data_IF_817294937126
#
_entry.id   IF_817294937126
#
_cell.length_a   1.000
_cell.length_b   1.000
_cell.length_c   1.000
_cell.angle_alpha   90.00
_cell.angle_beta   90.00
_cell.angle_gamma   90.00
#
_symmetry.space_group_name_H-M   'P 1'
#
loop_
_entity.id
_entity.type
_entity.pdbx_description
1 polymer ?
#
# COMPACT_ATOMS: atom_id res chain seq x y z
N UNK A 1 2.64 7.55 -14.73
CA UNK A 1 1.23 8.29 -14.29
C UNK A 1 0.64 7.03 -13.66
N UNK A 2 1.02 6.76 -12.58
CA UNK A 2 0.59 6.15 -11.33
C UNK A 2 -0.51 7.11 -10.54
N UNK A 3 -2.10 7.34 -10.89
CA UNK A 3 -2.58 7.13 -9.73
C UNK A 3 -2.23 6.08 -8.68
N UNK A 4 -2.09 6.30 -7.64
CA UNK A 4 -2.04 5.11 -6.20
C UNK A 4 -3.60 5.04 -6.69
N UNK A 5 -3.60 3.71 -6.51
CA UNK A 5 -4.81 2.82 -6.81
C UNK A 5 -6.19 3.38 -5.77
N UNK A 6 -7.04 3.45 -5.76
CA UNK A 6 -8.29 4.19 -4.62
C UNK A 6 -7.40 4.33 -3.76
N UNK A 7 -6.64 4.75 -3.14
CA UNK A 7 -5.63 4.89 -2.36
C UNK A 7 -6.48 5.11 -1.03
N UNK A 8 -6.46 5.03 0.10
CA UNK A 8 -6.46 5.09 1.49
C UNK A 8 -8.00 5.69 1.88
N UNK A 9 -7.69 6.88 1.23
CA UNK A 9 -8.63 8.06 1.29
C UNK A 9 -10.23 7.26 0.25
N UNK A 10 -10.30 6.64 -0.05
CA UNK A 10 -11.15 6.08 -1.14
C UNK A 10 -12.05 5.22 -0.30
N UNK A 11 -10.91 4.49 0.28
CA UNK A 11 -11.72 2.61 1.08
C UNK A 11 -11.86 3.63 2.74
N UNK A 12 -11.58 4.63 3.13
CA UNK A 12 -11.98 5.13 4.51
C UNK A 12 -13.46 6.28 3.82
N UNK A 13 -13.36 6.39 2.88
CA UNK A 13 -14.14 7.20 2.50
C UNK A 13 -15.37 6.27 2.54
N UNK A 14 -15.18 5.26 2.08
CA UNK A 14 -16.33 3.98 1.91
C UNK A 14 -17.12 3.74 3.56
N UNK A 15 -15.69 3.67 4.60
CA UNK A 15 -15.76 3.41 5.84
C UNK A 15 -16.39 4.43 6.55
N UNK A 16 -16.34 5.94 6.10
CA UNK A 16 -16.99 7.12 6.19
C UNK A 16 -18.84 6.81 5.92
N UNK A 17 -19.06 6.24 4.72
CA UNK A 17 -20.41 6.12 4.39
C UNK A 17 -21.20 4.94 5.78
N UNK A 18 -20.54 4.31 6.14
CA UNK A 18 -20.67 3.29 6.69
C UNK A 18 -20.81 3.92 8.70
N UNK A 19 -20.38 5.18 8.96
CA UNK A 19 -20.65 5.88 10.36
C UNK A 19 -21.90 6.46 10.59
N UNK A 20 -22.16 6.99 8.96
CA UNK A 20 -23.55 7.54 8.92
C UNK A 20 -24.45 6.65 9.11
N UNK A 21 -24.74 5.24 8.97
CA UNK A 21 -25.59 4.48 8.82
C UNK A 21 -26.05 3.81 10.08
N UNK A 22 -25.20 4.16 11.24
CA UNK A 22 -25.50 3.57 12.55
C UNK A 22 -26.51 4.52 12.98
N UNK A 23 -27.91 4.04 12.60
CA UNK A 23 -28.99 3.77 13.01
C UNK A 23 -28.81 3.29 14.65
N UNK A 24 -28.85 4.05 15.71
CA UNK A 24 -28.58 3.89 17.44
C UNK A 24 -30.02 3.00 17.14
N UNK A 25 -30.37 2.21 18.04
CA UNK A 25 -31.93 1.50 18.46
C UNK A 25 -32.28 2.62 19.52
N UNK A 26 -33.42 3.26 19.05
CA UNK A 26 -34.33 3.78 20.17
C UNK A 26 -33.75 3.79 21.76
N UNK A 27 -33.20 3.50 22.15
CA UNK A 27 -33.11 3.01 24.00
C UNK A 27 -31.70 3.66 24.47
N UNK A 28 -30.85 4.62 23.88
CA UNK A 28 -30.11 5.77 23.90
C UNK A 28 -29.80 6.77 23.27
N UNK A 29 -28.98 7.80 23.91
CA UNK A 29 -28.99 8.54 23.26
C UNK A 29 -27.04 8.72 23.30
N UNK A 30 -26.33 8.89 22.21
CA UNK A 30 -24.78 8.62 22.04
C UNK A 30 -24.17 9.62 23.33
N UNK A 31 -23.47 8.78 24.45
CA UNK A 31 -22.38 10.00 25.01
C UNK A 31 -21.87 10.86 24.24
N UNK A 32 -21.80 11.68 25.20
CA UNK A 32 -20.26 12.95 24.87
C UNK A 32 -19.28 12.72 24.05
N UNK A 33 -18.58 11.55 24.73
CA UNK A 33 -17.72 11.12 24.14
C UNK A 33 -17.92 9.90 22.80
N UNK A 34 -18.83 9.31 22.56
CA UNK A 34 -19.17 8.81 21.22
C UNK A 34 -19.25 9.87 20.41
N UNK A 35 -19.98 10.80 20.33
CA UNK A 35 -20.09 11.89 19.54
C UNK A 35 -18.99 12.72 19.32
N UNK A 36 -17.83 12.44 19.99
CA UNK A 36 -16.78 13.09 19.67
C UNK A 36 -16.13 12.25 18.90
N UNK A 37 -16.01 11.01 18.97
CA UNK A 37 -15.58 10.54 18.72
C UNK A 37 -15.59 9.92 17.19
N UNK A 38 -17.25 9.82 17.04
CA UNK A 38 -17.68 9.91 15.59
C UNK A 38 -17.06 11.52 14.63
N UNK A 39 -17.40 12.38 15.69
CA UNK A 39 -16.79 13.69 14.57
C UNK A 39 -15.63 13.65 14.76
N UNK A 40 -14.53 13.39 15.27
CA UNK A 40 -13.27 12.95 15.18
C UNK A 40 -13.24 11.66 14.07
N UNK A 41 -13.70 10.65 14.10
CA UNK A 41 -13.44 9.86 12.26
C UNK A 41 -13.74 10.46 11.17
N UNK A 42 -14.91 11.21 11.00
CA UNK A 42 -15.40 11.98 9.83
C UNK A 42 -14.50 13.31 9.37
N UNK A 43 -13.79 13.99 10.53
CA UNK A 43 -12.77 14.79 10.35
C UNK A 43 -11.03 14.17 10.21
N UNK A 44 -11.55 12.87 9.89
CA UNK A 44 -10.23 12.29 9.93
C UNK A 44 -8.87 11.65 11.05
N UNK A 45 -9.22 12.34 11.89
CA UNK A 45 -8.91 12.52 13.08
C UNK A 45 -8.47 11.42 13.73
N UNK A 46 -7.79 10.35 13.47
CA UNK A 46 -7.46 8.78 14.36
C UNK A 46 -7.55 9.36 15.63
N UNK A 47 -6.48 10.11 16.19
CA UNK A 47 -5.71 10.39 17.77
C UNK A 47 -7.01 10.83 18.20
N UNK A 48 -7.70 11.70 18.28
CA UNK A 48 -8.68 11.53 18.87
C UNK A 48 -9.55 11.24 18.75
N UNK A 49 -9.89 10.54 17.97
CA UNK A 49 -11.31 9.61 17.34
C UNK A 49 -10.86 7.93 18.53
N UNK A 50 -9.41 8.24 18.48
CA UNK A 50 -9.20 6.01 19.55
C UNK A 50 -9.29 7.45 20.62
N UNK A 51 -9.06 8.31 21.39
CA UNK A 51 -8.83 8.49 22.42
C UNK A 51 -10.62 8.78 23.32
N UNK A 52 -11.21 9.00 21.91
CA UNK A 52 -12.49 9.36 22.20
C UNK A 52 -13.29 8.13 22.72
N UNK A 53 -13.06 7.35 21.66
CA UNK A 53 -13.58 6.00 21.53
C UNK A 53 -12.97 5.35 22.91
N UNK A 54 -11.99 5.34 23.42
CA UNK A 54 -11.02 4.98 24.93
C UNK A 54 -11.63 5.16 25.72
N UNK A 55 -12.35 6.44 26.00
CA UNK A 55 -13.58 6.79 27.35
C UNK A 55 -14.74 6.42 27.04
N UNK A 56 -15.37 6.26 25.99
CA UNK A 56 -16.65 5.09 25.81
C UNK A 56 -16.44 4.42 26.01
N UNK A 57 -15.72 3.58 25.64
CA UNK A 57 -14.99 2.05 26.34
C UNK A 57 -15.19 1.96 27.88
N UNK A 58 -14.81 2.92 28.52
CA UNK A 58 -14.61 2.49 30.26
C UNK A 58 -16.07 2.48 30.41
N UNK A 59 -16.36 3.19 29.79
CA UNK A 59 -18.57 3.44 30.20
C UNK A 59 -19.48 2.10 29.53
N UNK A 60 -19.15 2.29 28.42
CA UNK A 60 -19.92 0.59 27.77
C UNK A 60 -19.01 -0.54 26.86
N UNK A 61 -18.10 -1.06 27.89
CA UNK A 61 -17.00 -1.73 27.20
C UNK A 61 -17.31 -3.30 26.44
N UNK A 62 -18.59 -3.76 26.36
CA UNK A 62 -18.91 -4.48 26.10
C UNK A 62 -19.92 -4.19 24.42
N UNK A 63 -19.88 -2.91 24.01
CA UNK A 63 -20.80 -2.55 22.87
C UNK A 63 -19.58 -2.75 21.43
N UNK A 64 -20.30 -3.50 20.79
CA UNK A 64 -19.42 -4.38 19.46
C UNK A 64 -19.11 -2.97 18.86
N UNK A 65 -19.98 -2.06 19.05
CA UNK A 65 -20.30 -0.11 17.73
C UNK A 65 -18.99 0.56 18.01
N UNK A 66 -18.95 0.45 19.60
CA UNK A 66 -17.56 1.35 19.93
C UNK A 66 -16.28 0.51 19.64
N UNK A 67 -16.05 -0.97 19.46
CA UNK A 67 -15.45 -1.68 19.01
C UNK A 67 -14.46 -1.69 17.94
N UNK A 68 -15.58 -1.55 16.79
CA UNK A 68 -15.55 -0.96 15.69
C UNK A 68 -15.11 0.49 15.53
N UNK A 69 -15.50 1.18 15.82
CA UNK A 69 -15.47 3.03 15.75
C UNK A 69 -13.45 2.46 15.88
N UNK A 70 -13.53 2.17 17.40
CA UNK A 70 -11.74 2.09 17.92
C UNK A 70 -10.83 1.17 16.84
N UNK A 71 -11.72 0.28 16.18
CA UNK A 71 -10.76 -0.16 15.18
C UNK A 71 -10.36 0.49 13.72
N UNK A 72 -11.32 1.25 13.20
CA UNK A 72 -11.51 2.12 12.50
C UNK A 72 -10.51 3.48 12.80
N UNK A 73 -10.53 3.74 14.05
CA UNK A 73 -9.45 4.66 14.60
C UNK A 73 -8.05 4.52 14.30
N UNK A 74 -7.96 3.13 14.66
CA UNK A 74 -6.62 2.29 14.86
C UNK A 74 -6.23 2.07 13.65
N UNK A 75 -6.66 1.70 12.35
CA UNK A 75 -6.97 1.84 10.87
C UNK A 75 -6.45 3.20 10.26
N UNK A 76 -7.10 4.08 10.81
CA UNK A 76 -6.13 6.11 10.45
C UNK A 76 -5.07 6.15 10.86
N UNK A 77 -4.45 5.67 11.93
CA UNK A 77 -3.41 5.83 12.58
C UNK A 77 -2.47 4.94 11.83
N UNK A 78 -3.11 3.75 11.06
CA UNK A 78 -1.91 3.25 10.25
C UNK A 78 -1.40 1.88 11.59
N UNK A 79 -2.14 1.92 12.55
CA UNK A 79 -1.94 0.43 13.55
C UNK A 79 -2.96 -0.97 13.52
N UNK A 80 -2.60 -1.12 12.24
CA UNK A 80 -3.41 -2.76 11.58
C UNK A 80 -3.88 -3.72 12.67
N UNK A 81 -2.70 -4.04 13.19
CA UNK A 81 -2.68 -5.10 14.76
C UNK A 81 -3.68 -4.82 15.31
N UNK A 82 -3.47 -3.33 16.16
CA UNK A 82 -4.58 -2.95 17.08
C UNK A 82 -5.54 -2.84 16.67
N UNK A 83 -6.24 -1.91 14.77
CA UNK A 83 -7.31 -2.49 14.04
C UNK A 83 -7.97 -3.72 14.26
N UNK A 84 -7.16 -5.12 13.82
CA UNK A 84 -7.57 -6.01 13.93
C UNK A 84 -8.28 -6.58 14.82
N UNK A 85 -7.10 -6.49 16.14
CA UNK A 85 -7.85 -6.61 17.70
C UNK A 85 -8.90 -6.71 18.34
N UNK A 86 -9.42 -4.90 17.52
CA UNK A 86 -10.83 -4.07 18.12
C UNK A 86 -11.77 -5.05 17.51
N UNK A 87 -11.39 -5.24 15.68
CA UNK A 87 -12.62 -5.66 14.63
C UNK A 87 -12.59 -6.94 15.05
N UNK A 88 -11.92 -7.75 15.81
CA UNK A 88 -11.81 -9.12 16.50
C UNK A 88 -13.24 -9.00 17.50
N UNK A 89 -12.43 -8.32 18.52
CA UNK A 89 -13.54 -7.98 19.68
C UNK A 89 -15.20 -7.55 19.60
N UNK A 90 -15.63 -6.79 18.20
CA UNK A 90 -16.34 -6.35 17.79
C UNK A 90 -17.50 -7.60 17.48
N UNK A 91 -16.52 -8.89 16.53
CA UNK A 91 -17.51 -9.51 15.85
C UNK A 91 -17.57 -10.47 16.87
N UNK A 92 -16.30 -10.76 18.38
CA UNK A 92 -16.74 -11.47 19.01
C UNK A 92 -17.77 -11.37 20.28
N UNK A 93 -18.43 -9.92 20.24
CA UNK A 93 -19.17 -9.40 20.26
C UNK A 93 -20.58 -9.91 19.90
N UNK A 94 -20.58 -9.50 18.97
CA UNK A 94 -21.49 -9.35 17.77
C UNK A 94 -21.22 -10.00 16.47
N UNK A 95 -21.22 -11.45 16.40
CA UNK A 95 -20.75 -11.80 15.20
C UNK A 95 -21.96 -11.95 13.87
N UNK A 96 -22.83 -10.84 13.78
CA UNK A 96 -23.31 -10.35 12.89
C UNK A 96 -23.06 -8.89 12.37
N UNK A 97 -22.07 -8.49 12.88
CA UNK A 97 -21.64 -6.74 12.80
C UNK A 97 -20.96 -7.23 11.21
N UNK A 98 -21.80 -6.73 9.94
CA UNK A 98 -21.31 -7.30 8.89
C UNK A 98 -20.39 -6.16 8.34
N UNK A 99 -20.16 -4.93 8.99
CA UNK A 99 -19.41 -4.13 8.63
C UNK A 99 -17.74 -3.92 9.64
N UNK A 100 -17.80 -4.67 10.49
CA UNK A 100 -16.58 -4.96 11.04
C UNK A 100 -15.92 -6.63 10.27
N UNK A 101 -17.36 -7.56 9.95
CA UNK A 101 -16.02 -8.52 9.05
C UNK A 101 -16.03 -8.05 7.79
N UNK A 102 -16.53 -6.74 7.39
CA UNK A 102 -15.89 -6.05 5.80
C UNK A 102 -14.46 -5.66 5.89
N UNK A 103 -14.52 -4.50 7.06
CA UNK A 103 -12.97 -4.15 7.36
C UNK A 103 -12.05 -5.40 8.07
N UNK A 104 -12.26 -6.13 8.79
CA UNK A 104 -11.66 -7.24 9.19
C UNK A 104 -11.15 -8.13 8.07
N UNK A 105 -12.36 -8.54 7.57
CA UNK A 105 -11.75 -9.24 6.02
C UNK A 105 -10.99 -8.43 5.19
N UNK A 106 -11.02 -7.25 5.00
CA UNK A 106 -9.87 -6.10 3.92
C UNK A 106 -8.56 -6.03 4.36
N UNK A 107 -8.60 -6.41 6.00
CA UNK A 107 -7.22 -6.11 6.66
C UNK A 107 -6.30 -7.61 6.69
N UNK A 108 -7.21 -8.77 6.90
CA UNK A 108 -6.62 -9.82 6.74
C UNK A 108 -6.26 -10.10 5.53
N UNK A 109 -6.56 -9.55 4.37
CA UNK A 109 -6.46 -9.96 3.38
C UNK A 109 -5.51 -8.99 2.92
N UNK A 110 -5.17 -7.86 3.58
CA UNK A 110 -3.84 -6.58 3.19
C UNK A 110 -2.66 -7.03 3.74
N UNK A 111 -2.78 -8.37 4.73
CA UNK A 111 -1.81 -8.39 5.72
C UNK A 111 -1.48 -10.12 4.67
N UNK A 112 -1.86 -10.26 4.19
CA UNK A 112 -1.76 -12.07 3.67
C UNK A 112 -2.68 -12.48 3.93
N UNK A 113 -2.85 -12.80 4.95
CA UNK A 113 -4.20 -14.08 5.89
C UNK A 113 -5.08 -13.92 5.15
N UNK A 114 -4.92 -14.51 3.43
CA UNK A 114 -6.50 -14.42 2.64
C UNK A 114 -7.55 -15.58 3.18
N UNK A 115 -7.07 -16.40 3.61
CA UNK A 115 -7.62 -17.61 4.36
C UNK A 115 -8.60 -17.43 5.66
N UNK A 116 -7.92 -16.09 6.51
CA UNK A 116 -8.80 -15.97 7.45
C UNK A 116 -10.08 -14.63 6.80
N UNK A 117 -9.32 -13.88 5.81
CA UNK A 117 -10.13 -12.64 5.32
C UNK A 117 -11.68 -13.61 4.30
N UNK A 118 -11.14 -14.94 3.76
CA UNK A 118 -12.22 -15.77 3.41
C UNK A 118 -13.21 -16.06 4.46
N UNK A 119 -12.55 -16.79 5.27
CA UNK A 119 -13.23 -17.64 6.55
C UNK A 119 -14.21 -16.00 6.94
N UNK A 120 -13.93 -15.04 6.89
CA UNK A 120 -14.68 -13.90 7.50
C UNK A 120 -16.00 -13.74 6.99
N UNK A 121 -15.33 -13.70 5.54
CA UNK A 121 -16.55 -12.90 4.58
C UNK A 121 -17.43 -14.54 4.24
N UNK A 122 -17.06 -15.59 4.34
CA UNK A 122 -18.16 -16.78 4.38
C UNK A 122 -19.11 -16.73 5.56
N UNK A 123 -18.34 -16.01 6.97
CA UNK A 123 -19.13 -16.35 8.05
C UNK A 123 -20.41 -14.70 8.07
N UNK A 124 -19.99 -13.78 7.77
CA UNK A 124 -21.09 -12.44 7.61
C UNK A 124 -22.10 -12.88 6.49
N UNK A 125 -21.55 -13.36 5.58
CA UNK A 125 -22.52 -14.13 4.32
C UNK A 125 -23.94 -15.17 4.94
N UNK A 126 -23.08 -15.82 5.86
CA UNK A 126 -24.70 -16.50 7.00
C UNK A 126 -25.50 -15.50 7.20
N UNK A 127 -25.22 -14.43 7.82
CA UNK A 127 -25.99 -13.35 8.65
C UNK A 127 -26.74 -11.93 6.87
N UNK A 128 -25.84 -12.43 5.94
CA UNK A 128 -26.14 -11.28 5.03
C UNK A 128 -25.42 -11.59 3.86
N UNK A 129 -26.56 -12.72 3.64
CA UNK A 129 -26.19 -13.83 2.39
C UNK A 129 -26.64 -13.10 1.33
N UNK A 130 -27.33 -12.10 0.72
CA UNK A 130 -27.52 -11.32 -0.03
C UNK A 130 -26.35 -9.82 -0.20
N UNK A 131 -25.49 -9.68 0.43
CA UNK A 131 -24.30 -8.59 0.34
C UNK A 131 -23.58 -8.41 -0.85
N UNK A 132 -23.64 -8.09 -2.05
CA UNK A 132 -23.07 -8.36 -3.12
C UNK A 132 -21.43 -7.70 -3.04
N UNK A 133 -21.26 -6.61 -2.41
CA UNK A 133 -19.76 -6.38 -1.88
C UNK A 133 -18.75 -7.31 -1.90
N UNK A 134 -19.32 -8.25 -0.43
CA UNK A 134 -18.76 -9.09 0.15
C UNK A 134 -18.59 -10.59 -0.80
N UNK A 135 -19.85 -10.47 -1.24
CA UNK A 135 -19.80 -11.94 -2.38
C UNK A 135 -19.22 -11.63 -3.51
N UNK A 136 -18.62 -10.56 -4.16
CA UNK A 136 -18.00 -10.22 -4.91
C UNK A 136 -16.25 -10.35 -4.81
N UNK A 137 -16.39 -9.71 -3.85
CA UNK A 137 -14.55 -9.80 -2.93
C UNK A 137 -14.45 -11.39 -2.54
N UNK A 138 -15.71 -11.71 -2.03
CA UNK A 138 -14.90 -13.24 -1.38
C UNK A 138 -14.80 -14.20 -2.73
N UNK A 139 -15.37 -14.23 -3.89
CA UNK A 139 -15.27 -14.88 -5.16
C UNK A 139 -13.40 -14.65 -5.83
N UNK A 140 -13.30 -13.10 -5.45
CA UNK A 140 -12.23 -12.94 -6.13
C UNK A 140 -11.29 -13.44 -5.22
N UNK A 141 -11.20 -13.44 -3.66
CA UNK A 141 -10.38 -13.93 -3.18
C UNK A 141 -10.07 -16.05 -3.38
N UNK A 142 -11.28 -16.00 -3.28
CA UNK A 142 -11.05 -17.69 -3.38
C UNK A 142 -10.67 -18.01 -4.95
N UNK A 143 -11.13 -17.12 -5.90
CA UNK A 143 -10.24 -17.43 -6.83
C UNK A 143 -8.86 -17.39 -7.44
N UNK A 144 -8.53 -16.33 -6.61
CA UNK A 144 -6.35 -15.94 -6.11
C UNK A 144 -6.31 -17.08 -5.55
N UNK A 145 -6.75 -17.55 -4.56
CA UNK A 145 -6.44 -18.90 -3.56
C UNK A 145 -6.40 -20.12 -4.67
N UNK A 146 -7.56 -20.11 -5.13
CA UNK A 146 -7.41 -21.20 -5.87
C UNK A 146 -6.06 -21.67 -7.02
N UNK A 147 -5.58 -20.57 -7.45
CA UNK A 147 -4.54 -20.44 -8.19
C UNK A 147 -2.93 -20.27 -7.74
N UNK A 148 -3.18 -20.07 -6.64
CA UNK A 148 -2.01 -19.94 -6.01
C UNK A 148 -1.08 -21.07 -6.54
N UNK A 149 0.37 -20.87 -6.78
CA UNK A 149 1.41 -21.72 -6.94
C UNK A 149 2.83 -20.84 -6.19
N UNK A 150 3.62 -21.80 -5.16
CA UNK A 150 4.96 -21.68 -3.95
C UNK A 150 5.61 -22.01 -4.83
N UNK A 151 6.53 -20.67 -5.20
CA UNK A 151 7.99 -21.47 -6.09
C UNK A 151 9.04 -21.15 -4.81
N UNK A 152 9.90 -22.18 -4.71
CA UNK A 152 11.00 -21.81 -3.58
C UNK A 152 10.84 -21.17 -2.62
N UNK A 153 9.79 -20.56 -1.98
CA UNK A 153 9.32 -19.91 -0.36
C UNK A 153 9.47 -18.71 -0.62
N UNK A 154 9.80 -18.37 -1.75
CA UNK A 154 10.30 -16.30 -2.36
C UNK A 154 8.89 -15.56 -2.39
N UNK A 155 8.28 -16.57 -3.72
CA UNK A 155 7.56 -15.95 -3.77
C UNK A 155 5.82 -17.00 -3.95
N UNK A 156 4.88 -16.59 -3.98
CA UNK A 156 3.85 -17.05 -4.23
C UNK A 156 2.90 -17.06 -5.59
N UNK A 157 3.37 -17.81 -6.67
CA UNK A 157 2.50 -16.78 -7.79
C UNK A 157 1.04 -17.56 -8.27
N UNK A 158 0.36 -16.52 -8.54
CA UNK A 158 -0.94 -16.71 -9.67
C UNK A 158 -1.26 -16.85 -10.84
N UNK A 159 -2.02 -17.07 -12.14
CA UNK A 159 -2.02 -16.88 -12.85
C UNK A 159 -3.77 -16.82 -12.93
N UNK A 160 -4.44 -15.82 -13.40
CA UNK A 160 -5.81 -15.63 -14.11
C UNK A 160 -5.82 -15.94 -15.53
N UNK A 161 -6.38 -16.91 -16.03
CA UNK A 161 -6.59 -17.21 -17.10
C UNK A 161 -5.48 -18.39 -17.85
N UNK A 162 -5.72 -18.54 -18.98
CA UNK A 162 -4.57 -19.65 -19.80
C UNK A 162 -3.08 -18.87 -19.77
N UNK A 163 -2.37 -19.47 -18.24
CA UNK A 163 -1.00 -19.07 -17.64
C UNK A 163 -0.24 -20.49 -19.42
N UNK A 164 0.56 -19.60 -20.23
CA UNK A 164 1.32 -20.31 -21.09
C UNK A 164 2.58 -20.36 -20.20
N UNK A 165 2.98 -21.84 -20.06
CA UNK A 165 3.86 -22.26 -19.38
C UNK A 165 5.79 -21.24 -19.56
N UNK A 166 5.88 -21.18 -20.51
CA UNK A 166 6.62 -20.36 -21.22
C UNK A 166 6.69 -18.56 -20.32
N UNK A 167 5.41 -18.01 -20.28
CA UNK A 167 5.61 -16.64 -19.48
C UNK A 167 5.52 -17.07 -17.79
N UNK A 168 5.21 -17.91 -17.19
CA UNK A 168 5.27 -18.49 -15.75
C UNK A 168 6.52 -18.43 -15.43
N UNK A 169 7.20 -19.73 -16.31
CA UNK A 169 8.93 -19.51 -16.43
C UNK A 169 9.69 -18.27 -16.44
N UNK A 170 9.26 -17.16 -17.34
CA UNK A 170 9.65 -16.13 -17.72
C UNK A 170 9.78 -15.49 -16.34
N UNK A 171 8.48 -15.12 -16.02
CA UNK A 171 7.82 -14.00 -14.44
C UNK A 171 9.00 -14.55 -13.15
N UNK A 172 8.99 -15.96 -13.56
CA UNK A 172 9.74 -16.63 -11.90
C UNK A 172 11.58 -16.12 -12.18
N UNK A 173 11.46 -16.22 -12.93
CA UNK A 173 13.64 -15.59 -13.43
C UNK A 173 13.20 -14.80 -13.45
N UNK A 174 12.48 -13.66 -13.80
CA UNK A 174 12.97 -12.21 -13.78
C UNK A 174 12.45 -11.73 -12.38
N UNK A 175 11.77 -12.56 -11.58
CA UNK A 175 11.29 -11.89 -9.78
C UNK A 175 12.16 -12.49 -9.11
N UNK A 176 12.87 -13.51 -9.18
CA UNK A 176 13.79 -14.13 -8.27
C UNK A 176 15.31 -13.21 -8.81
N UNK A 177 15.72 -12.79 -10.14
CA UNK A 177 16.88 -12.19 -10.64
C UNK A 177 16.71 -10.86 -9.92
N UNK A 178 15.22 -10.38 -10.16
CA UNK A 178 15.40 -8.74 -9.26
C UNK A 178 15.26 -8.43 -7.44
N UNK A 179 14.97 -9.80 -7.61
CA UNK A 179 14.78 -9.61 -6.07
C UNK A 179 16.02 -9.57 -4.89
N UNK A 180 17.01 -11.01 -5.66
CA UNK A 180 18.61 -10.30 -5.15
C UNK A 180 19.14 -9.31 -5.51
N UNK A 181 18.96 -9.09 -6.48
CA UNK A 181 19.19 -7.33 -7.32
C UNK A 181 19.02 -6.14 -6.42
N UNK A 182 17.76 -6.10 -5.82
CA UNK A 182 16.94 -5.14 -5.18
C UNK A 182 17.34 -5.32 -3.99
N UNK A 183 17.02 -6.92 -2.76
CA UNK A 183 17.81 -6.81 -1.55
C UNK A 183 18.90 -6.22 -1.11
N UNK A 184 20.15 -6.58 -2.48
CA UNK A 184 21.49 -6.13 -2.18
C UNK A 184 21.78 -4.83 -1.98
N UNK A 185 20.70 -3.83 -3.10
CA UNK A 185 20.76 -2.45 -3.26
C UNK A 185 19.92 -1.98 -2.06
N UNK A 186 19.01 -2.75 -1.27
CA UNK A 186 18.62 -1.82 0.13
C UNK A 186 18.98 -2.51 0.59
N UNK A 187 20.19 -3.14 0.90
CA UNK A 187 20.65 -3.92 2.11
C UNK A 187 19.75 -4.99 3.01
N UNK A 188 18.31 -5.16 3.03
CA UNK A 188 17.62 -6.14 3.46
C UNK A 188 16.55 -7.11 2.48
N UNK A 189 16.37 -8.42 2.93
CA UNK A 189 15.41 -9.35 2.13
C UNK A 189 14.09 -9.66 3.00
N UNK A 190 12.94 -9.67 2.44
CA UNK A 190 11.95 -9.89 3.00
C UNK A 190 12.06 -11.48 4.02
N UNK A 191 11.57 -11.48 5.13
CA UNK A 191 11.34 -13.22 5.37
C UNK A 191 10.22 -13.96 4.95
N UNK A 192 9.22 -13.09 4.46
CA UNK A 192 8.18 -13.71 3.63
C UNK A 192 7.73 -14.09 2.34
N UNK A 193 7.16 -14.63 2.42
CA UNK A 193 7.01 -14.78 0.77
C UNK A 193 6.31 -13.65 -0.20
N UNK A 194 6.47 -13.47 -0.99
CA UNK A 194 6.02 -12.09 -1.69
C UNK A 194 4.35 -13.03 -2.90
N UNK A 195 3.41 -12.40 -2.97
CA UNK A 195 2.30 -12.78 -3.68
C UNK A 195 2.85 -12.28 -5.03
N UNK A 196 1.94 -12.26 -5.72
CA UNK A 196 2.47 -12.02 -7.28
C UNK A 196 1.13 -12.88 -8.08
N UNK A 197 0.57 -12.06 -8.65
CA UNK A 197 -1.26 -12.39 -9.42
C UNK A 197 -1.00 -11.59 -10.43
N UNK A 198 -0.79 -12.70 -11.61
CA UNK A 198 -0.91 -12.19 -13.23
C UNK A 198 -2.35 -12.43 -13.74
N UNK A 199 -2.41 -11.70 -14.51
CA UNK A 199 -4.16 -11.06 -14.97
C UNK A 199 -3.84 -10.80 -16.53
N UNK A 200 -5.39 -11.12 -17.28
CA UNK A 200 -5.49 -10.57 -18.48
C UNK A 200 -5.48 -9.02 -18.17
N UNK A 201 -5.10 -8.30 -19.20
CA UNK A 201 -5.89 -6.84 -19.07
C UNK A 201 -7.10 -6.32 -18.42
N UNK A 202 -8.01 -7.47 -18.87
CA UNK A 202 -9.08 -6.64 -18.87
C UNK A 202 -9.42 -7.27 -17.38
N UNK A 203 -9.26 -8.35 -16.62
CA UNK A 203 -9.28 -9.23 -15.52
C UNK A 203 -8.17 -7.63 -14.45
N UNK A 204 -7.01 -7.57 -14.91
CA UNK A 204 -6.67 -6.50 -14.09
C UNK A 204 -7.17 -5.35 -13.51
N UNK A 205 -7.82 -4.66 -15.13
CA UNK A 205 -8.70 -3.63 -14.81
C UNK A 205 -9.90 -3.56 -13.90
N UNK A 206 -10.68 -5.21 -13.93
CA UNK A 206 -11.69 -5.21 -13.46
C UNK A 206 -11.31 -5.40 -11.80
N UNK A 207 -10.20 -5.94 -11.60
CA UNK A 207 -9.58 -5.97 -10.10
C UNK A 207 -9.23 -4.65 -9.30
N UNK A 208 -8.51 -4.31 -10.29
CA UNK A 208 -7.84 -2.63 -9.52
C UNK A 208 -8.14 -1.21 -9.66
N UNK A 209 -8.83 -1.31 -10.63
CA UNK A 209 -9.50 -0.17 -11.39
C UNK A 209 -8.92 1.20 -11.92
N UNK A 210 -7.23 0.01 -12.17
CA UNK A 210 -6.46 0.83 -12.93
C UNK A 210 -6.71 1.68 -14.29
N UNK A 211 -6.18 2.51 -14.16
CA UNK A 211 -5.87 3.60 -15.70
C UNK A 211 -5.39 2.22 -17.02
N UNK A 212 -6.08 2.69 -18.50
CA UNK A 212 -6.06 1.76 -18.93
C UNK A 212 -4.10 1.91 -19.60
N UNK A 213 -3.05 2.55 -19.30
CA UNK A 213 -1.93 2.40 -19.19
C UNK A 213 -0.94 1.63 -18.11
N UNK A 214 -1.64 1.41 -16.90
CA UNK A 214 -0.98 0.88 -16.30
C UNK A 214 -1.15 -0.53 -16.38
N UNK A 215 0.06 -1.03 -16.05
CA UNK A 215 0.63 -2.66 -16.36
C UNK A 215 0.88 -3.49 -15.36
N UNK A 216 1.10 -2.78 -14.14
CA UNK A 216 1.03 -3.22 -12.44
C UNK A 216 0.68 -2.36 -11.36
N UNK A 217 0.57 -3.40 -10.52
CA UNK A 217 0.30 -2.10 -9.24
C UNK A 217 0.76 -3.02 -7.50
N UNK A 218 0.94 -2.65 -6.86
CA UNK A 218 1.12 -3.43 -5.37
C UNK A 218 0.66 -2.79 -4.33
N UNK A 219 -0.66 -3.32 -3.55
CA UNK A 219 -1.68 -2.83 -2.73
C UNK A 219 -1.42 -4.05 -1.41
N UNK A 220 -0.30 -5.04 -1.50
CA UNK A 220 0.14 -5.87 -0.44
C UNK A 220 0.23 -7.66 -1.36
N UNK A 221 0.08 -7.44 -2.63
CA UNK A 221 0.33 -8.27 -3.64
C UNK A 221 0.81 -7.50 -4.80
N UNK A 222 1.98 -7.74 -5.86
CA UNK A 222 1.84 -7.40 -6.85
C UNK A 222 1.02 -8.16 -7.89
N UNK A 223 0.20 -7.22 -8.51
CA UNK A 223 -0.60 -7.56 -9.84
C UNK A 223 -0.36 -7.05 -11.22
N UNK A 224 -0.40 -7.93 -11.94
CA UNK A 224 0.24 -7.58 -13.28
C UNK A 224 -0.70 -7.86 -14.56
N UNK A 225 -0.80 -6.56 -15.06
CA UNK A 225 -0.92 -7.44 -16.47
C UNK A 225 0.20 -7.81 -18.00
N UNK A 226 -0.33 -9.39 -17.99
CA UNK A 226 0.33 -10.37 -19.33
C UNK A 226 0.26 -9.97 -20.45
N UNK A 227 -0.27 -8.76 -20.93
CA UNK A 227 -0.58 -8.06 -22.17
C UNK A 227 0.74 -8.07 -22.68
N UNK A 228 1.19 -8.66 -23.73
CA UNK A 228 2.22 -8.41 -24.85
C UNK A 228 3.65 -8.55 -23.89
N UNK A 229 3.60 -9.45 -22.99
CA UNK A 229 4.58 -9.52 -22.26
C UNK A 229 6.01 -10.37 -22.62
N UNK A 230 5.84 -11.65 -23.31
CA UNK A 230 6.38 -12.36 -24.51
C UNK A 230 7.04 -11.43 -25.51
N UNK A 231 6.19 -10.39 -26.14
CA UNK A 231 6.69 -8.87 -26.98
C UNK A 231 7.67 -8.58 -26.91
N UNK A 232 7.46 -7.94 -25.75
CA UNK A 232 8.39 -6.67 -25.20
C UNK A 232 8.53 -7.28 -23.62
N UNK A 233 9.60 -8.37 -23.34
CA UNK A 233 10.10 -8.66 -22.27
C UNK A 233 10.63 -7.48 -21.13
N UNK A 234 11.41 -7.02 -21.93
CA UNK A 234 12.10 -5.73 -20.94
C UNK A 234 11.32 -5.00 -20.07
N UNK A 235 10.44 -4.50 -20.98
CA UNK A 235 9.02 -3.36 -20.55
C UNK A 235 8.15 -4.51 -19.30
N UNK A 236 7.90 -6.12 -19.46
CA UNK A 236 7.29 -6.82 -18.07
C UNK A 236 8.43 -6.95 -17.49
N UNK A 237 9.78 -7.10 -17.65
CA UNK A 237 10.67 -7.15 -16.04
C UNK A 237 10.90 -5.95 -15.75
N UNK A 238 11.14 -4.55 -16.53
CA UNK A 238 11.01 -3.24 -15.39
C UNK A 238 9.53 -3.17 -15.19
N UNK A 239 8.77 -3.46 -15.66
CA UNK A 239 7.62 -3.01 -14.68
C UNK A 239 7.36 -3.93 -13.41
N UNK A 240 7.32 -5.42 -13.61
CA UNK A 240 7.86 -6.50 -12.32
C UNK A 240 8.61 -5.57 -11.25
N UNK A 241 9.95 -5.33 -11.95
CA UNK A 241 10.84 -5.31 -10.59
C UNK A 241 10.23 -3.62 -10.24
N UNK A 242 9.32 -2.46 -10.67
CA UNK A 242 8.79 -1.57 -10.17
C UNK A 242 8.13 -1.96 -8.90
N UNK A 243 7.32 -3.05 -9.40
CA UNK A 243 6.09 -3.76 -7.90
C UNK A 243 6.89 -4.50 -7.18
N UNK A 244 7.70 -4.96 -7.84
CA UNK A 244 8.63 -5.88 -6.72
C UNK A 244 9.49 -5.24 -5.65
N UNK A 245 10.16 -4.07 -6.18
CA UNK A 245 10.91 -2.71 -5.39
C UNK A 245 9.95 -2.14 -3.96
N UNK A 246 8.54 -1.95 -4.65
CA UNK A 246 7.15 -1.53 -3.87
C UNK A 246 7.28 -2.66 -2.81
N UNK A 247 7.02 -3.84 -2.87
CA UNK A 247 6.66 -5.17 -2.02
C UNK A 247 8.22 -5.07 -1.02
N UNK A 248 9.07 -5.19 -1.43
CA UNK A 248 10.38 -5.03 -0.59
C UNK A 248 10.06 -3.84 0.25
N UNK A 249 10.15 -2.87 -0.12
CA UNK A 249 10.13 -1.27 0.78
C UNK A 249 8.94 -1.60 1.87
N UNK A 250 7.82 -1.86 1.69
CA UNK A 250 6.80 -2.71 2.21
C UNK A 250 6.61 -3.28 3.76
N UNK A 251 8.06 -4.81 2.85
CA UNK A 251 7.93 -5.33 4.01
C UNK A 251 9.17 -4.65 4.83
N UNK A 252 10.33 -3.68 4.82
CA UNK A 252 10.75 -3.15 5.64
C UNK A 252 10.26 -1.83 6.56
N UNK A 253 9.50 -1.03 5.48
CA UNK A 253 8.71 0.15 6.12
C UNK A 253 6.75 -0.16 5.84
N UNK A 254 6.35 -0.84 6.49
CA UNK A 254 4.84 -0.88 5.85
C UNK A 254 4.31 0.77 6.20
N UNK A 255 4.85 1.29 6.47
CA UNK A 255 4.68 3.05 6.80
C UNK A 255 5.67 3.84 6.94
N UNK A 256 4.79 5.15 7.01
CA UNK A 256 5.88 6.40 7.17
C UNK A 256 6.79 6.53 6.00
N UNK A 257 7.11 5.75 5.12
CA UNK A 257 7.81 6.63 3.78
C UNK A 257 6.88 6.95 2.95
N UNK A 258 7.80 8.07 2.34
CA UNK A 258 7.32 9.54 1.92
C UNK A 258 7.38 8.81 0.39
N UNK A 259 5.91 9.47 -0.27
CA UNK A 259 5.96 8.81 -1.56
C UNK A 259 6.81 9.10 -2.74
N UNK A 260 7.64 10.24 -2.62
CA UNK A 260 8.92 10.14 -3.45
C UNK A 260 9.80 9.33 -3.09
N UNK A 261 9.76 8.92 -1.96
CA UNK A 261 11.25 7.80 -2.09
C UNK A 261 10.62 6.64 -2.26
N UNK A 262 9.55 6.22 -1.95
CA UNK A 262 8.77 5.22 -2.24
C UNK A 262 8.72 4.97 -4.13
N UNK A 263 8.14 6.00 -4.44
CA UNK A 263 8.19 5.84 -6.18
C UNK A 263 9.65 5.84 -6.91
N UNK A 264 10.62 6.59 -5.94
CA UNK A 264 11.44 7.32 -6.94
C UNK A 264 13.07 5.97 -6.65
N UNK A 265 12.75 5.08 -5.06
CA UNK A 265 13.04 3.98 -5.09
C UNK A 265 13.10 2.94 -6.20
N UNK A 266 11.59 2.91 -6.35
CA UNK A 266 11.01 1.54 -7.43
C UNK A 266 11.39 1.97 -8.71
N UNK A 267 11.46 3.33 -8.82
CA UNK A 267 11.86 3.37 -10.81
C UNK A 267 13.38 3.75 -10.84
N UNK A 268 14.00 4.02 -10.00
CA UNK A 268 15.78 3.99 -9.98
C UNK A 268 16.18 2.33 -10.14
N UNK A 269 15.42 1.73 -9.11
CA UNK A 269 16.24 0.11 -9.05
C UNK A 269 15.43 -0.70 -10.32
N UNK A 270 14.36 -0.24 -11.65
CA UNK A 270 13.85 -0.77 -12.54
C UNK A 270 15.29 -0.78 -13.16
N UNK A 271 15.57 -1.69 -14.33
CA UNK A 271 16.93 -1.86 -15.01
C UNK A 271 16.53 -0.86 -16.72
N UNK A 272 15.76 0.64 -15.91
CA UNK A 272 15.85 1.49 -17.05
C UNK A 272 17.46 2.75 -16.66
N UNK A 273 17.61 3.70 -17.52
CA UNK A 273 18.33 4.60 -17.83
C UNK A 273 18.45 5.71 -17.10
N UNK A 274 19.03 5.78 -15.52
CA UNK A 274 19.04 7.05 -15.05
C UNK A 274 18.92 8.64 -15.87
N UNK A 275 20.14 8.55 -16.74
CA UNK A 275 20.49 9.83 -17.73
C UNK A 275 19.27 10.31 -18.51
N UNK A 276 18.07 9.27 -18.86
CA UNK A 276 17.32 10.14 -19.39
C UNK A 276 16.32 10.27 -18.19
N UNK A 277 15.83 10.72 -17.36
CA UNK A 277 14.94 11.27 -16.23
C UNK A 277 16.19 12.82 -15.93
N UNK A 278 17.70 12.44 -15.35
CA UNK A 278 18.06 13.99 -15.68
C UNK A 278 18.35 14.67 -16.87
N UNK A 279 17.94 14.05 -17.63
CA UNK A 279 17.44 15.23 -18.98
C UNK A 279 16.22 15.52 -19.07
N UNK A 280 15.35 14.85 -18.96
CA UNK A 280 13.89 15.43 -18.86
C UNK A 280 13.82 16.85 -17.97
N UNK A 281 14.39 16.65 -16.63
CA UNK A 281 14.66 17.64 -15.62
C UNK A 281 15.20 18.89 -15.92
N UNK A 282 16.12 18.86 -16.60
CA UNK A 282 17.02 20.33 -17.21
C UNK A 282 16.33 20.46 -18.62
N UNK A 283 15.49 19.58 -19.04
CA UNK A 283 14.67 20.10 -20.05
C UNK A 283 13.69 20.95 -19.87
N UNK A 284 12.63 20.36 -18.80
CA UNK A 284 11.29 20.92 -18.10
C UNK A 284 11.96 22.51 -17.18
N UNK A 285 12.69 22.64 -16.42
CA UNK A 285 13.35 23.46 -15.92
C UNK A 285 12.25 23.90 -14.49
N UNK A 286 11.79 22.94 -13.94
CA UNK A 286 10.75 23.03 -13.25
C UNK A 286 11.28 21.74 -12.30
N UNK A 287 10.82 22.20 -10.96
CA UNK A 287 10.72 21.67 -9.50
C UNK A 287 9.76 21.46 -9.14
N UNK A 288 9.72 19.97 -8.41
CA UNK A 288 8.47 20.26 -7.22
C UNK A 288 8.92 19.62 -5.98
N UNK A 289 9.02 20.69 -4.82
CA UNK A 289 9.59 19.90 -3.54
C UNK A 289 9.62 19.00 -3.20
N UNK A 290 10.50 18.46 -2.46
CA UNK A 290 9.91 16.72 -2.45
C UNK A 290 9.09 17.15 -1.01
N UNK A 291 9.04 18.36 -0.44
CA UNK A 291 8.24 18.42 0.85
C UNK A 291 6.42 17.89 0.62
N UNK A 292 6.30 18.45 -1.28
CA UNK A 292 4.96 18.40 -1.59
C UNK A 292 4.53 16.81 -1.85
N UNK A 293 5.63 16.08 -2.21
CA UNK A 293 5.34 14.53 -2.98
C UNK A 293 5.77 13.51 -1.78
N UNK A 294 5.02 14.16 -0.19
CA UNK A 294 5.14 13.23 1.33
C UNK A 294 4.20 12.06 0.88
N UNK A 295 3.54 12.76 0.16
CA UNK A 295 1.59 11.87 0.75
C UNK A 295 1.62 11.37 -0.59
N UNK A 296 2.02 11.77 -2.01
CA UNK A 296 1.88 11.24 -3.04
C UNK A 296 1.72 12.19 -4.17
N UNK A 297 1.51 11.86 -5.42
CA UNK A 297 1.32 12.73 -6.37
C UNK A 297 0.10 13.25 -7.29
N UNK A 298 -0.77 13.10 -5.58
CA UNK A 298 -2.44 13.78 -6.33
C UNK A 298 -2.86 15.31 -6.88
N UNK A 299 -3.49 15.46 -7.31
CA UNK A 299 -3.24 17.00 -7.54
C UNK A 299 -2.71 17.64 -8.21
N UNK A 300 -1.37 16.90 -8.69
CA UNK A 300 -0.29 16.74 -9.63
C UNK A 300 -0.91 16.76 -11.44
N UNK A 301 -0.40 17.83 -12.52
CA UNK A 301 -0.94 18.24 -13.68
C UNK A 301 -0.34 17.00 -14.16
N UNK A 302 -0.16 16.25 -15.64
CA UNK A 302 0.65 15.63 -16.08
C UNK A 302 2.35 15.92 -16.20
N UNK A 303 2.21 16.93 -16.55
CA UNK A 303 3.65 17.75 -16.72
C UNK A 303 4.14 17.78 -15.46
N UNK A 304 3.62 18.40 -14.55
CA UNK A 304 4.19 18.13 -13.22
C UNK A 304 4.25 16.90 -12.65
N UNK A 305 3.35 15.78 -12.80
CA UNK A 305 3.76 14.48 -12.22
C UNK A 305 4.70 13.64 -12.72
N UNK A 306 5.19 14.12 -14.00
CA UNK A 306 6.18 13.55 -14.98
C UNK A 306 7.84 13.91 -13.97
N UNK A 307 7.73 15.65 -13.98
CA UNK A 307 9.15 16.01 -13.14
C UNK A 307 9.31 15.57 -11.97
N UNK A 308 7.29 15.28 -11.33
CA UNK A 308 7.73 14.74 -9.57
C UNK A 308 8.89 13.75 -9.81
N UNK A 309 8.12 12.29 -10.71
CA UNK A 309 8.84 11.01 -10.62
C UNK A 309 10.48 10.87 -11.05
N UNK A 310 10.76 11.71 -11.85
CA UNK A 310 12.09 11.91 -12.40
C UNK A 310 12.79 12.85 -11.40
N UNK A 311 12.10 13.33 -10.66
CA UNK A 311 12.80 14.17 -9.21
C UNK A 311 13.12 13.10 -8.62
N UNK A 312 12.03 12.33 -7.91
CA UNK A 312 12.10 11.30 -6.74
C UNK A 312 13.42 10.60 -6.85
N UNK A 313 13.48 9.70 -8.33
CA UNK A 313 14.19 8.66 -9.30
C UNK A 313 15.54 9.39 -8.88
N UNK A 314 16.27 10.85 -9.29
CA UNK A 314 17.18 11.32 -8.92
C UNK A 314 17.57 11.41 -7.34
N UNK A 315 16.42 11.86 -6.46
CA UNK A 315 16.41 11.78 -5.25
C UNK A 315 16.95 10.69 -4.43
N UNK A 316 16.36 9.61 -5.00
CA UNK A 316 16.40 7.93 -4.24
C UNK A 316 17.99 7.37 -4.56
N UNK A 317 18.49 8.07 -6.00
CA UNK A 317 19.76 7.81 -6.88
C UNK A 317 20.82 8.36 -5.51
N UNK A 318 20.69 9.64 -5.25
CA UNK A 318 21.32 10.39 -4.12
C UNK A 318 21.25 9.81 -2.97
N UNK A 319 20.24 9.10 -2.67
CA UNK A 319 20.20 8.66 -1.45
C UNK A 319 21.03 7.05 -1.30
N UNK A 320 20.70 6.15 -2.27
CA UNK A 320 21.58 4.82 -2.35
C UNK A 320 23.00 5.01 -2.33
N UNK A 321 23.78 6.31 -3.16
CA UNK A 321 24.89 6.38 -3.16
C UNK A 321 25.63 7.10 -2.07
N UNK A 322 24.57 7.89 -0.89
CA UNK A 322 25.45 8.04 0.21
C UNK A 322 24.83 6.74 1.44
N UNK A 323 23.81 6.11 1.38
CA UNK A 323 23.84 5.80 1.93
C UNK A 323 23.99 4.23 2.41
N UNK A 324 24.32 3.47 0.71
CA UNK A 324 24.32 2.17 0.71
C UNK A 324 23.56 1.34 1.12
N UNK A 325 24.25 0.21 2.08
CA UNK A 325 23.36 -0.71 2.34
C UNK A 325 23.11 -0.58 3.32
N UNK A 326 22.61 0.72 4.48
CA UNK A 326 22.23 1.51 5.19
C UNK A 326 20.64 2.21 5.03
N UNK A 327 20.26 1.34 3.92
CA UNK A 327 19.28 2.19 2.94
C UNK A 327 17.79 1.60 3.90
N UNK A 328 18.15 0.08 4.22
CA UNK A 328 17.41 -0.71 5.14
C UNK A 328 17.16 0.26 6.64
N UNK A 329 17.88 0.59 7.00
CA UNK A 329 18.26 1.15 8.32
C UNK A 329 17.15 2.32 8.17
N UNK A 330 17.28 2.96 7.17
CA UNK A 330 16.95 4.74 7.16
C UNK A 330 15.05 3.89 6.63
N UNK A 331 14.79 3.17 5.59
CA UNK A 331 13.79 2.63 5.78
C UNK A 331 12.88 2.03 6.98
N UNK A 332 13.28 1.31 7.65
CA UNK A 332 12.97 0.70 9.17
C UNK A 332 12.79 2.15 9.92
N UNK A 333 13.80 3.28 9.72
CA UNK A 333 13.43 4.10 10.73
C UNK A 333 11.78 5.05 10.64
N UNK A 334 12.23 5.09 9.25
CA UNK A 334 10.10 6.15 9.06
C UNK A 334 9.47 4.70 8.96
N UNK A 335 9.49 3.68 8.90
CA UNK A 335 8.70 2.81 9.49
C UNK A 335 8.14 2.56 11.01
N UNK A 336 9.18 2.94 11.62
CA UNK A 336 8.88 3.31 13.09
C UNK A 336 8.71 4.53 13.55
N UNK A 337 7.97 5.29 12.09
CA UNK A 337 7.39 6.85 12.42
C UNK A 337 8.14 7.53 12.92
N UNK A 338 10.04 7.82 12.27
CA UNK A 338 10.54 8.51 12.45
C UNK A 338 10.09 9.72 10.95
N UNK A 339 10.19 11.21 11.22
CA UNK A 339 10.59 11.58 10.08
C UNK A 339 11.82 11.64 9.25
N UNK A 340 11.88 12.46 8.11
CA UNK A 340 12.67 12.01 7.78
C UNK A 340 13.92 12.55 7.87
N UNK A 341 13.65 13.93 8.58
CA UNK A 341 15.05 14.66 9.48
C UNK A 341 15.84 14.32 10.19
N UNK A 342 14.60 13.31 10.70
CA UNK A 342 15.44 12.86 12.16
C UNK A 342 16.02 11.27 11.68
N UNK A 343 15.22 10.54 10.87
CA UNK A 343 15.80 9.58 9.73
C UNK A 343 17.03 9.66 9.57
N UNK A 344 17.21 11.06 8.49
CA UNK A 344 18.41 11.32 8.15
C UNK A 344 19.84 11.51 8.67
N UNK A 345 19.52 12.35 10.08
CA UNK A 345 20.10 12.89 10.90
C UNK A 345 20.91 11.45 11.78
N UNK A 346 20.93 10.47 11.83
CA UNK A 346 21.19 9.35 12.08
C UNK A 346 22.47 8.47 11.58
N UNK A 347 22.57 9.09 10.21
CA UNK A 347 23.68 9.00 9.63
C UNK A 347 24.47 10.47 9.18
N UNK A 348 24.20 11.10 10.03
CA UNK A 348 25.15 12.65 9.93
C UNK A 348 24.61 13.16 8.50
N UNK A 349 23.46 12.99 7.97
CA UNK A 349 23.13 14.17 6.99
C UNK A 349 21.79 14.43 7.37
N UNK A 350 21.74 16.44 7.35
CA UNK A 350 20.74 16.99 6.95
C UNK A 350 20.22 16.83 5.87
N UNK A 351 18.55 17.53 6.14
CA UNK A 351 17.56 17.31 5.15
C UNK A 351 17.60 17.95 3.65
N UNK A 352 17.60 19.25 4.30
CA UNK A 352 18.81 20.34 3.68
C UNK A 352 20.25 20.51 2.81
N UNK A 353 20.90 19.58 3.30
CA UNK A 353 22.04 18.89 2.80
C UNK A 353 22.02 17.67 1.95
N UNK A 354 20.77 17.36 1.95
CA UNK A 354 20.18 16.30 0.90
C UNK A 354 19.68 16.83 -0.29
N UNK A 355 18.69 17.80 0.01
CA UNK A 355 18.09 18.39 -1.15
C UNK A 355 18.66 19.42 -2.30
N UNK A 356 20.35 20.38 -0.98
CA UNK A 356 21.01 20.53 -1.83
C UNK A 356 21.86 19.63 -2.98
N UNK A 357 22.01 18.62 -2.43
CA UNK A 357 22.98 17.68 -3.29
C UNK A 357 22.40 17.19 -4.42
N UNK A 358 20.56 16.63 -4.50
CA UNK A 358 19.99 16.06 -5.71
C UNK A 358 19.49 17.42 -6.50
N UNK A 359 19.48 18.59 -6.15
CA UNK A 359 19.55 20.31 -7.12
C UNK A 359 20.92 20.08 -7.91
N UNK A 360 22.04 20.10 -6.60
CA UNK A 360 23.16 20.07 -7.87
C UNK A 360 23.34 18.68 -8.77
N UNK A 361 23.01 17.86 -8.31
CA UNK A 361 22.90 16.50 -9.38
C UNK A 361 22.14 16.51 -11.03
N UNK A 362 21.06 17.63 -9.87
CA UNK A 362 20.45 18.03 -11.37
C UNK A 362 20.81 18.99 -11.72
N UNK A 363 21.63 20.21 -11.61
CA UNK A 363 22.16 21.39 -12.13
C UNK A 363 23.12 21.26 -12.97
N UNK A 364 23.92 20.32 -11.71
CA UNK A 364 25.75 19.95 -12.78
C UNK A 364 25.61 19.25 -14.29
N UNK A 365 26.33 19.82 -15.31
CA UNK A 365 26.62 19.36 -16.33
C UNK A 365 27.59 18.67 -16.59
N UNK A 366 27.32 17.29 -16.20
CA UNK A 366 28.21 15.99 -17.00
C UNK A 366 27.48 15.26 -17.68
#
# INVERSE_FOLDING_TARGET
MTQAGPGIVQRVAIAFAIVAGMAVPAASQPTRAEQVAIQALQDGDGDKAASAFAEALKVSPRDPRLHYGAGVAARLRGRDDEARMLLQRALDLEPRFTLAAALFGELAYENGDVDVAIRTYESALKYAPLHEAITARLKMWRDEAAKERRVDGLFSIAFEGPAEALLAAHATKALETSYWRLGKALGAYPSGSIAVVFYTLQQFRDVTGAPEWAGGTFDTRIRMAVRGALRAPGEFDSALTHELAHALIVSLAPRGVPAWLHEGLATHLEPSSPRAALQRLRAARMFVPLEHLQNGFGGLTESQARVAYDESHVAASVLLERLGVNMSLLLESLGRGQDMTSALGQFGLSYAAFERDVAARITSAR
#
